data_IF_362290915101
#
_entry.id   IF_362290915101
#
_cell.length_a   1.000
_cell.length_b   1.000
_cell.length_c   1.000
_cell.angle_alpha   90.00
_cell.angle_beta   90.00
_cell.angle_gamma   90.00
#
_symmetry.space_group_name_H-M   'P 1'
#
loop_
_entity.id
_entity.type
_entity.pdbx_description
1 polymer ?
#
# COMPACT_ATOMS: atom_id res chain seq x y z
N UNK A 1 1.21 28.65 15.66
CA UNK A 1 0.68 27.84 16.63
C UNK A 1 1.73 26.12 16.37
N UNK A 2 2.45 26.02 17.54
CA UNK A 2 2.94 24.79 17.16
C UNK A 2 1.60 23.22 17.62
N UNK A 3 1.69 22.87 16.56
CA UNK A 3 0.66 21.51 16.17
C UNK A 3 0.45 20.75 17.54
N UNK A 4 -0.81 20.42 17.78
CA UNK A 4 -0.61 19.66 19.63
C UNK A 4 -0.31 18.21 18.58
N UNK A 5 0.26 17.01 19.38
CA UNK A 5 0.48 15.64 18.80
C UNK A 5 -0.77 14.76 19.91
N UNK A 6 -1.42 14.07 18.65
CA UNK A 6 -2.23 13.23 19.19
C UNK A 6 -2.08 11.87 19.03
N UNK A 7 -2.18 10.85 20.20
CA UNK A 7 -1.88 9.99 19.86
C UNK A 7 -2.60 8.42 19.82
N UNK A 8 -2.05 7.85 19.28
CA UNK A 8 -2.74 6.43 18.16
C UNK A 8 -2.71 5.59 18.90
N UNK A 9 -3.94 4.68 19.02
CA UNK A 9 -3.43 3.22 19.55
C UNK A 9 -2.94 2.44 18.48
N UNK A 10 -2.75 2.48 16.66
CA UNK A 10 -2.48 1.36 16.27
C UNK A 10 -3.00 2.10 14.64
N UNK A 11 -1.56 2.02 14.11
CA UNK A 11 -1.69 2.84 12.61
C UNK A 11 -2.24 2.81 11.39
N UNK A 12 -3.08 1.33 11.81
CA UNK A 12 -3.36 0.74 10.55
C UNK A 12 -4.97 0.83 11.07
N UNK A 13 -5.38 2.09 11.49
CA UNK A 13 -6.79 2.79 12.07
C UNK A 13 -6.99 4.25 11.12
N UNK A 14 -8.17 4.12 10.24
CA UNK A 14 -8.25 5.45 9.27
C UNK A 14 -7.70 6.79 10.13
N UNK A 15 -7.16 7.66 9.29
CA UNK A 15 -7.08 8.70 10.11
C UNK A 15 -8.33 9.30 10.69
N UNK A 16 -8.15 10.22 11.77
CA UNK A 16 -9.38 10.35 12.59
C UNK A 16 -9.35 11.54 11.74
N UNK A 17 -10.22 12.73 12.07
CA UNK A 17 -10.52 14.18 11.99
C UNK A 17 -10.59 14.66 13.34
N UNK A 18 -9.53 15.59 13.21
CA UNK A 18 -9.86 16.53 14.67
C UNK A 18 -10.34 17.82 14.02
N UNK A 19 -11.19 18.58 14.84
CA UNK A 19 -12.05 19.72 14.57
C UNK A 19 -11.49 20.83 15.70
N UNK A 20 -10.39 21.99 15.10
CA UNK A 20 -11.14 23.32 16.84
C UNK A 20 -12.18 23.72 16.74
N UNK A 21 -12.73 23.75 17.93
CA UNK A 21 -13.80 24.36 17.83
C UNK A 21 -13.96 25.47 18.83
N UNK A 22 -14.03 27.02 17.84
CA UNK A 22 -14.17 27.90 18.95
C UNK A 22 -14.60 28.71 19.51
N UNK A 23 -15.94 28.36 19.67
CA UNK A 23 -17.03 28.82 20.53
C UNK A 23 -16.79 27.62 22.00
N UNK A 24 -16.07 26.60 21.91
CA UNK A 24 -15.66 25.25 23.13
C UNK A 24 -14.38 25.83 23.65
N UNK A 25 -13.63 26.06 22.93
CA UNK A 25 -11.91 26.18 22.63
C UNK A 25 -11.61 24.70 22.83
N UNK A 26 -12.07 23.78 22.29
CA UNK A 26 -11.32 22.42 22.39
C UNK A 26 -11.22 21.80 21.38
N UNK A 27 -10.39 20.91 21.41
CA UNK A 27 -10.21 19.64 20.26
C UNK A 27 -11.24 18.87 20.20
N UNK A 28 -11.86 18.65 19.21
CA UNK A 28 -12.95 17.38 19.04
C UNK A 28 -12.44 16.33 17.79
N UNK A 29 -12.25 14.92 18.63
CA UNK A 29 -11.91 14.22 17.62
C UNK A 29 -12.91 13.34 16.67
N UNK A 30 -12.92 12.70 15.69
CA UNK A 30 -13.98 12.54 14.96
C UNK A 30 -13.31 11.02 14.70
N UNK A 31 -13.65 10.05 15.04
CA UNK A 31 -12.89 8.58 14.48
C UNK A 31 -14.76 7.48 14.03
N UNK A 32 -14.45 7.32 12.63
CA UNK A 32 -15.45 6.46 12.07
C UNK A 32 -15.40 5.24 12.47
N UNK A 33 -16.56 4.75 13.20
CA UNK A 33 -16.92 3.23 14.00
C UNK A 33 -17.39 2.52 13.19
N UNK A 34 -17.20 1.31 12.31
CA UNK A 34 -18.15 0.86 11.58
C UNK A 34 -18.97 -0.52 12.39
N UNK A 35 -20.19 -1.10 12.09
CA UNK A 35 -20.94 -2.35 12.60
C UNK A 35 -20.83 -3.10 11.59
N UNK A 36 -20.89 -4.22 11.70
CA UNK A 36 -21.73 -5.12 11.03
C UNK A 36 -22.02 -6.32 11.69
N UNK A 37 -23.46 -7.22 11.41
CA UNK A 37 -23.80 -8.01 11.70
C UNK A 37 -23.49 -9.44 11.49
N UNK A 38 -22.60 -10.16 11.96
CA UNK A 38 -22.23 -11.63 12.29
C UNK A 38 -23.06 -12.53 12.92
N UNK A 39 -23.88 -13.05 11.92
CA UNK A 39 -25.00 -13.75 12.02
C UNK A 39 -25.78 -13.70 13.36
N UNK A 40 -25.76 -13.36 14.32
CA UNK A 40 -26.98 -12.99 15.78
C UNK A 40 -25.80 -11.43 16.65
N UNK A 41 -24.62 -11.52 16.12
CA UNK A 41 -24.35 -10.82 17.09
C UNK A 41 -24.17 -9.40 15.70
N UNK A 42 -23.47 -8.36 16.18
CA UNK A 42 -23.14 -7.04 15.91
C UNK A 42 -21.50 -6.31 16.59
N UNK A 43 -20.60 -6.81 15.16
CA UNK A 43 -19.36 -6.44 15.33
C UNK A 43 -18.81 -4.93 15.15
N UNK A 44 -18.23 -4.25 16.36
CA UNK A 44 -18.09 -2.65 15.99
C UNK A 44 -16.75 -2.18 16.68
N UNK A 45 -16.21 -1.91 15.49
CA UNK A 45 -14.97 -1.51 15.82
C UNK A 45 -14.76 -0.19 14.75
N UNK A 46 -13.43 0.52 14.87
CA UNK A 46 -12.63 1.62 14.36
C UNK A 46 -12.39 1.35 13.20
N UNK A 47 -12.92 1.98 12.23
CA UNK A 47 -12.53 1.86 10.12
C UNK A 47 -11.06 1.99 10.71
N UNK A 48 -10.51 0.60 9.23
CA UNK A 48 -9.42 0.32 8.76
C UNK A 48 -8.98 0.83 8.02
N UNK A 49 -7.79 1.59 8.25
CA UNK A 49 -6.91 1.94 6.76
C UNK A 49 -6.54 0.67 5.84
N UNK A 50 -7.04 0.10 4.40
CA UNK A 50 -6.70 -1.02 4.10
C UNK A 50 -5.02 -0.90 3.89
N UNK A 51 -4.75 0.33 3.29
CA UNK A 51 -3.29 0.34 2.29
C UNK A 51 -2.70 0.52 3.82
N UNK A 52 -2.54 0.93 5.49
CA UNK A 52 -1.77 0.48 6.24
C UNK A 52 -2.15 -1.03 6.77
N UNK A 53 -3.08 -1.86 6.35
CA UNK A 53 -3.12 -2.77 6.83
C UNK A 53 -2.48 -3.83 5.84
N UNK A 54 -2.11 -3.62 4.81
CA UNK A 54 -1.39 -4.34 3.85
C UNK A 54 0.03 -4.34 3.78
N UNK A 55 0.62 -2.79 4.12
CA UNK A 55 1.90 -2.22 4.28
C UNK A 55 2.15 -2.95 5.73
N UNK A 56 1.46 -2.83 6.54
CA UNK A 56 2.08 -4.00 8.07
C UNK A 56 2.34 -5.07 7.95
N UNK A 57 1.37 -5.96 6.69
CA UNK A 57 1.38 -7.14 6.51
C UNK A 57 2.71 -6.89 5.73
N UNK A 58 3.03 -7.12 5.30
CA UNK A 58 3.76 -6.28 3.93
C UNK A 58 5.55 -6.37 4.82
N UNK A 59 5.43 -5.49 5.98
CA UNK A 59 7.01 -5.04 6.19
C UNK A 59 6.61 -6.54 7.18
N UNK A 60 6.15 -6.98 7.81
CA UNK A 60 6.06 -8.16 8.80
C UNK A 60 6.76 -9.36 8.19
N UNK A 61 5.90 -9.76 6.90
CA UNK A 61 6.57 -11.07 6.10
C UNK A 61 8.00 -11.01 5.73
N UNK A 62 7.93 -9.14 5.04
CA UNK A 62 9.13 -8.99 4.71
C UNK A 62 10.79 -9.45 5.94
N UNK A 63 10.52 -8.79 6.85
CA UNK A 63 11.62 -8.88 8.37
C UNK A 63 11.34 -10.85 8.64
N UNK A 64 10.71 -11.30 8.23
CA UNK A 64 10.56 -12.44 8.64
C UNK A 64 11.57 -13.17 7.38
N UNK A 65 11.22 -13.16 5.85
CA UNK A 65 11.93 -13.60 4.91
C UNK A 65 13.61 -13.00 5.33
N UNK A 66 13.76 -11.74 5.51
CA UNK A 66 15.45 -11.26 6.03
C UNK A 66 16.00 -11.78 6.86
N UNK A 67 15.05 -12.17 7.83
CA UNK A 67 15.57 -12.97 8.93
C UNK A 67 16.76 -13.98 8.14
N UNK A 68 15.53 -15.04 7.42
CA UNK A 68 16.10 -16.31 6.88
C UNK A 68 17.09 -16.22 6.02
N UNK A 69 17.21 -15.28 4.97
CA UNK A 69 17.55 -14.90 4.06
C UNK A 69 19.31 -14.56 4.13
N UNK A 70 19.78 -13.57 5.69
CA UNK A 70 20.86 -13.63 6.13
C UNK A 70 21.04 -14.86 6.78
N UNK A 71 20.77 -15.80 7.31
CA UNK A 71 21.31 -16.55 7.93
C UNK A 71 21.24 -17.83 7.12
N UNK A 72 20.66 -18.31 6.14
CA UNK A 72 20.84 -19.40 5.58
C UNK A 72 21.50 -18.59 3.83
N UNK A 73 20.34 -18.20 3.42
CA UNK A 73 20.94 -17.72 1.99
C UNK A 73 22.27 -17.46 1.73
N UNK A 74 22.34 -15.52 2.20
CA UNK A 74 22.99 -14.68 1.68
C UNK A 74 24.77 -15.33 1.82
N UNK A 75 25.01 -15.85 3.52
CA UNK A 75 25.86 -16.91 3.94
C UNK A 75 26.91 -17.93 2.76
N UNK A 76 25.93 -18.70 2.16
CA UNK A 76 26.04 -19.81 1.40
C UNK A 76 26.38 -18.83 -0.36
N UNK A 77 25.85 -17.76 -0.28
CA UNK A 77 26.22 -17.22 -2.02
C UNK A 77 27.67 -16.66 -1.60
N UNK A 78 27.44 -15.98 -1.01
CA UNK A 78 29.18 -15.58 -0.62
C UNK A 78 30.12 -16.65 -0.89
N UNK A 79 30.06 -17.59 -0.28
CA UNK A 79 30.83 -18.44 -0.62
C UNK A 79 31.18 -19.24 -2.19
N UNK A 80 30.35 -18.80 -2.95
CA UNK A 80 30.90 -19.08 -4.53
C UNK A 80 30.64 -20.59 -4.80
N UNK A 81 30.70 -21.42 -4.33
CA UNK A 81 30.63 -23.10 -4.73
C UNK A 81 29.37 -23.74 -4.40
N UNK A 82 29.16 -25.06 -4.89
CA UNK A 82 27.98 -25.57 -5.23
C UNK A 82 27.64 -25.76 -3.92
N UNK A 83 26.16 -25.78 -3.49
CA UNK A 83 25.71 -25.88 -2.16
C UNK A 83 24.65 -27.09 -2.06
N UNK A 84 24.71 -28.07 -1.74
CA UNK A 84 23.56 -28.87 -1.12
C UNK A 84 22.68 -28.32 0.45
N UNK A 85 21.45 -28.00 0.37
CA UNK A 85 20.73 -27.95 1.49
C UNK A 85 20.22 -28.94 2.48
N UNK A 86 20.70 -29.02 3.65
CA UNK A 86 19.76 -29.93 4.56
C UNK A 86 18.20 -29.78 4.27
N UNK A 87 17.62 -31.22 4.85
CA UNK A 87 16.43 -31.64 5.05
C UNK A 87 15.83 -30.39 5.82
N UNK A 88 16.91 -30.02 6.58
CA UNK A 88 16.40 -28.31 7.56
C UNK A 88 16.41 -27.06 6.98
N UNK A 89 17.57 -27.16 6.02
CA UNK A 89 17.56 -25.65 5.68
C UNK A 89 16.37 -25.82 4.28
N UNK A 90 16.30 -26.90 3.57
CA UNK A 90 14.99 -26.65 2.40
C UNK A 90 13.77 -26.55 3.63
N UNK A 91 13.31 -26.67 4.31
CA UNK A 91 12.21 -26.31 5.20
C UNK A 91 12.66 -24.70 5.56
N UNK A 92 13.59 -24.70 5.81
CA UNK A 92 13.81 -22.78 6.23
C UNK A 92 13.70 -21.89 4.85
N UNK A 93 14.09 -22.65 3.60
CA UNK A 93 13.56 -22.07 2.40
C UNK A 93 12.69 -21.87 1.76
N UNK A 94 11.81 -22.87 2.25
CA UNK A 94 10.21 -22.89 2.10
C UNK A 94 9.36 -21.58 2.61
N UNK A 95 9.93 -21.77 3.88
CA UNK A 95 9.50 -20.66 4.63
C UNK A 95 9.74 -18.98 4.13
N UNK A 96 11.02 -18.96 3.74
CA UNK A 96 11.43 -17.74 3.00
C UNK A 96 11.04 -17.50 1.89
N UNK A 97 10.59 -18.50 0.96
CA UNK A 97 9.82 -18.20 -0.37
C UNK A 97 8.18 -17.92 -0.02
N UNK A 98 7.54 -18.65 1.37
CA UNK A 98 6.55 -17.97 1.87
C UNK A 98 6.41 -16.61 2.20
N UNK A 99 6.89 -16.29 2.98
CA UNK A 99 7.14 -14.75 3.78
C UNK A 99 7.47 -14.06 1.99
N UNK A 100 8.90 -14.35 0.99
CA UNK A 100 9.22 -13.28 0.86
C UNK A 100 8.45 -12.86 -0.72
N UNK A 101 7.53 -14.04 -0.91
CA UNK A 101 5.98 -13.63 -2.04
C UNK A 101 4.75 -13.20 -1.08
N UNK A 102 4.37 -13.75 0.19
CA UNK A 102 3.59 -12.80 0.72
C UNK A 102 3.90 -11.42 0.84
N UNK A 103 5.21 -10.97 1.07
CA UNK A 103 5.76 -9.66 1.36
C UNK A 103 5.47 -9.15 0.17
N UNK A 104 5.73 -9.77 -1.17
CA UNK A 104 5.87 -8.74 -2.61
C UNK A 104 4.16 -8.85 -3.10
N UNK A 105 3.13 -9.18 -2.31
CA UNK A 105 1.67 -9.98 -3.08
C UNK A 105 1.38 -8.43 -1.99
N UNK A 106 1.56 -8.64 -0.74
CA UNK A 106 0.52 -7.57 -0.23
C UNK A 106 1.27 -6.39 -0.30
N UNK A 107 2.81 -5.94 -0.43
CA UNK A 107 3.15 -4.50 -0.91
C UNK A 107 2.53 -3.73 -2.21
N UNK A 108 2.02 -4.67 -3.32
CA UNK A 108 1.66 -4.06 -4.37
C UNK A 108 0.03 -4.02 -4.24
N UNK A 109 -0.67 -4.84 -3.57
CA UNK A 109 -1.86 -4.79 -3.23
C UNK A 109 -2.09 -3.44 -2.02
N UNK A 110 -1.20 -3.13 -1.66
CA UNK A 110 -1.04 -1.67 -0.48
C UNK A 110 -1.45 -0.71 -1.62
N UNK A 111 -0.75 -0.65 -2.51
CA UNK A 111 -0.76 0.35 -3.49
C UNK A 111 -2.16 0.38 -4.34
N UNK A 112 -2.36 -0.88 -4.72
CA UNK A 112 -3.57 -0.80 -4.80
C UNK A 112 -4.82 -0.30 -4.65
N UNK A 113 -4.73 -0.36 -3.18
CA UNK A 113 -5.55 0.15 -2.12
C UNK A 113 -5.35 1.63 -2.08
N UNK A 114 -4.51 1.97 -2.01
CA UNK A 114 -4.24 3.40 -2.05
C UNK A 114 -4.31 4.28 -2.70
N UNK A 115 -4.49 3.93 -4.25
CA UNK A 115 -4.76 4.27 -5.65
C UNK A 115 -6.10 4.40 -5.68
N UNK A 116 -7.09 3.41 -5.36
CA UNK A 116 -8.34 3.57 -5.19
C UNK A 116 -9.23 3.92 -3.77
N UNK A 117 -8.58 4.55 -2.47
CA UNK A 117 -8.98 4.98 -1.73
C UNK A 117 -8.91 6.28 -1.68
N UNK A 118 -7.83 7.03 -2.69
CA UNK A 118 -7.37 8.24 -2.78
C UNK A 118 -8.11 9.11 -3.90
N UNK A 119 -8.91 8.27 -5.05
CA UNK A 119 -9.43 8.88 -5.79
C UNK A 119 -10.90 9.85 -5.39
N UNK A 120 -10.84 10.71 -5.45
CA UNK A 120 -12.12 11.39 -5.07
C UNK A 120 -13.49 10.96 -6.22
N UNK A 121 -14.66 10.45 -5.34
CA UNK A 121 -15.93 9.75 -5.76
C UNK A 121 -16.36 10.68 -7.03
N UNK A 122 -16.49 11.44 -7.46
CA UNK A 122 -16.97 12.34 -8.47
C UNK A 122 -16.29 12.14 -9.54
N UNK A 123 -14.49 12.33 -9.38
CA UNK A 123 -13.49 12.15 -10.09
C UNK A 123 -14.02 11.48 -11.78
N UNK A 124 -13.63 12.22 -12.57
CA UNK A 124 -13.85 11.55 -14.29
C UNK A 124 -12.30 11.39 -14.86
N UNK A 125 -12.17 10.84 -15.37
CA UNK A 125 -10.16 10.79 -15.80
C UNK A 125 -10.52 10.93 -17.69
N UNK A 126 -10.17 11.76 -17.79
CA UNK A 126 -9.96 11.53 -19.92
C UNK A 126 -8.92 11.58 -20.32
N UNK A 127 -8.77 10.29 -21.63
CA UNK A 127 -7.63 9.28 -22.12
C UNK A 127 -8.06 9.83 -23.47
N UNK A 128 -6.97 9.86 -24.06
CA UNK A 128 -7.09 9.95 -25.48
C UNK A 128 -6.59 8.61 -25.91
N UNK A 129 -7.44 8.41 -26.99
CA UNK A 129 -7.28 7.10 -27.28
C UNK A 129 -7.02 7.12 -28.82
N UNK A 130 -6.30 5.92 -29.46
CA UNK A 130 -5.77 5.90 -30.56
C UNK A 130 -6.77 6.47 -31.53
N UNK A 131 -6.68 7.18 -32.59
CA UNK A 131 -7.72 8.24 -33.52
C UNK A 131 -8.08 9.37 -32.95
N UNK A 132 -7.58 10.19 -31.63
CA UNK A 132 -8.44 11.25 -31.30
C UNK A 132 -9.01 11.26 -30.59
N UNK A 133 -10.11 10.30 -30.20
CA UNK A 133 -11.32 10.23 -29.52
C UNK A 133 -11.09 10.36 -28.08
N UNK A 134 -11.76 11.31 -26.95
CA UNK A 134 -11.34 11.06 -25.72
C UNK A 134 -12.21 9.91 -25.41
N UNK A 135 -11.92 9.06 -24.14
CA UNK A 135 -12.73 8.75 -23.47
C UNK A 135 -12.63 8.91 -22.00
N UNK A 136 -13.58 9.23 -21.34
CA UNK A 136 -14.31 9.35 -19.77
C UNK A 136 -14.46 8.15 -19.29
N UNK A 137 -13.84 8.35 -17.76
CA UNK A 137 -13.87 6.70 -17.15
C UNK A 137 -14.40 7.44 -16.29
N UNK A 138 -15.59 7.19 -15.25
CA UNK A 138 -15.75 7.63 -13.90
C UNK A 138 -15.05 6.84 -13.09
N UNK A 139 -15.50 7.14 -11.59
CA UNK A 139 -14.44 6.23 -10.61
C UNK A 139 -14.49 4.45 -10.62
N UNK A 140 -16.19 4.16 -10.98
CA UNK A 140 -16.24 2.61 -11.62
C UNK A 140 -15.09 2.25 -12.13
N UNK A 141 -15.06 2.75 -13.50
CA UNK A 141 -14.25 2.58 -14.47
C UNK A 141 -12.84 2.48 -14.52
N UNK A 142 -12.43 3.39 -13.67
CA UNK A 142 -11.17 3.73 -13.38
C UNK A 142 -10.63 2.67 -12.25
N UNK A 143 -11.37 1.70 -11.56
CA UNK A 143 -11.23 1.07 -10.39
C UNK A 143 -10.92 -0.33 -11.34
N UNK A 144 -11.94 -0.96 -12.33
CA UNK A 144 -11.79 -1.99 -12.75
C UNK A 144 -11.12 -1.81 -14.14
N UNK A 145 -10.58 -1.01 -15.01
CA UNK A 145 -10.13 -1.04 -16.27
C UNK A 145 -8.97 -0.49 -16.30
N UNK A 146 -8.72 0.60 -15.42
CA UNK A 146 -7.35 1.32 -15.35
C UNK A 146 -6.38 0.66 -14.32
N UNK A 147 -5.12 -0.01 -15.13
CA UNK A 147 -3.90 -0.09 -14.60
C UNK A 147 -3.71 0.38 -12.97
N UNK A 148 -3.26 -0.02 -11.77
CA UNK A 148 -2.44 0.10 -10.79
C UNK A 148 -1.18 1.22 -11.51
N UNK A 149 -0.77 0.87 -12.34
CA UNK A 149 0.51 1.95 -12.59
C UNK A 149 -0.01 3.56 -13.02
N UNK A 150 -0.86 2.85 -13.74
CA UNK A 150 -1.64 4.17 -14.62
C UNK A 150 -2.29 4.78 -13.63
N UNK A 151 -3.02 4.29 -12.53
CA UNK A 151 -3.36 5.51 -11.56
C UNK A 151 -2.67 6.31 -10.71
N UNK A 152 -1.37 5.73 -10.54
CA UNK A 152 -0.22 6.25 -9.62
C UNK A 152 0.01 7.15 -10.27
N UNK A 153 0.61 6.84 -11.41
CA UNK A 153 1.05 7.72 -12.77
C UNK A 153 0.73 9.13 -13.14
N UNK A 154 -0.92 8.36 -13.47
CA UNK A 154 -1.63 9.31 -14.86
C UNK A 154 -2.89 9.71 -13.72
N UNK A 155 -3.69 9.04 -13.54
CA UNK A 155 -4.81 9.54 -12.40
C UNK A 155 -4.99 10.08 -11.53
N UNK A 156 -4.04 9.87 -10.04
CA UNK A 156 -3.71 10.47 -9.16
C UNK A 156 -3.27 11.93 -9.66
N UNK A 157 -2.32 12.48 -10.15
CA UNK A 157 -1.80 13.51 -10.26
C UNK A 157 -2.55 14.41 -10.78
N UNK A 158 -3.44 13.91 -12.00
CA UNK A 158 -4.66 14.58 -12.44
C UNK A 158 -5.22 14.83 -11.56
N UNK A 159 -6.25 14.15 -10.21
CA UNK A 159 -6.82 14.40 -9.41
C UNK A 159 -6.94 15.00 -7.72
N UNK A 160 -5.48 15.27 -7.91
CA UNK A 160 -4.94 15.19 -6.85
C UNK A 160 -4.16 16.66 -6.50
N UNK A 161 -3.52 16.80 -7.79
CA UNK A 161 -2.25 17.87 -8.18
C UNK A 161 -0.99 17.46 -7.63
N UNK A 162 -1.05 16.33 -7.08
CA UNK A 162 0.24 15.66 -6.82
C UNK A 162 1.60 15.45 -7.71
N UNK A 163 2.92 15.50 -7.62
CA UNK A 163 3.45 15.18 -8.24
C UNK A 163 3.98 13.80 -8.95
N UNK A 164 3.79 13.61 -9.97
CA UNK A 164 3.88 12.53 -10.80
C UNK A 164 5.02 11.45 -10.71
N UNK A 165 4.65 10.34 -10.03
CA UNK A 165 5.69 9.40 -9.76
C UNK A 165 6.66 9.11 -10.30
N UNK A 166 6.53 8.72 -11.76
CA UNK A 166 7.62 8.32 -12.52
C UNK A 166 8.70 9.08 -12.56
N UNK A 167 9.02 10.07 -12.15
CA UNK A 167 10.23 10.73 -11.82
C UNK A 167 10.86 10.96 -10.59
N UNK A 168 10.24 9.47 -9.72
CA UNK A 168 11.45 9.32 -8.95
C UNK A 168 12.31 7.89 -9.06
N UNK A 169 13.43 7.91 -8.89
CA UNK A 169 14.17 7.16 -8.71
C UNK A 169 14.61 5.64 -8.57
N UNK A 170 13.03 5.51 -7.36
CA UNK A 170 12.50 3.89 -7.18
C UNK A 170 11.74 3.70 -8.12
N UNK A 171 10.96 4.56 -8.87
CA UNK A 171 10.09 4.02 -9.83
C UNK A 171 10.55 2.86 -10.38
N UNK A 172 10.99 2.83 -11.24
CA UNK A 172 12.15 1.26 -11.85
C UNK A 172 12.18 0.00 -11.20
N UNK A 173 12.26 0.03 -10.02
CA UNK A 173 12.22 -0.74 -9.26
C UNK A 173 10.40 -1.18 -8.65
N UNK A 174 9.54 -0.23 -8.68
CA UNK A 174 8.24 -0.20 -8.03
C UNK A 174 7.29 -1.08 -9.65
N UNK A 175 8.36 -0.32 -10.89
CA UNK A 175 7.61 -0.79 -11.61
C UNK A 175 7.64 -2.59 -12.14
N UNK A 176 8.62 -2.94 -11.84
CA UNK A 176 9.39 -4.42 -11.45
C UNK A 176 8.89 -5.05 -10.40
N UNK A 177 8.41 -4.51 -8.75
CA UNK A 177 7.52 -5.07 -8.22
C UNK A 177 6.25 -5.53 -8.66
N UNK A 178 5.43 -4.80 -9.65
CA UNK A 178 4.77 -5.34 -9.89
C UNK A 178 4.13 -6.71 -11.25
N UNK A 179 5.49 -6.62 -12.02
CA UNK A 179 5.96 -7.73 -12.72
C UNK A 179 6.05 -8.81 -11.78
N UNK A 180 7.03 -9.06 -10.89
CA UNK A 180 7.41 -10.00 -9.94
C UNK A 180 5.79 -10.38 -9.06
N UNK A 181 5.27 -9.46 -8.80
CA UNK A 181 3.78 -10.24 -8.33
C UNK A 181 2.95 -10.66 -9.42
N UNK A 182 2.77 -10.22 -10.36
CA UNK A 182 2.02 -11.12 -11.53
C UNK A 182 2.75 -12.18 -12.06
N UNK A 183 4.01 -12.39 -12.48
CA UNK A 183 5.17 -13.72 -12.03
C UNK A 183 4.77 -14.74 -11.56
N UNK A 184 4.68 -13.91 -10.39
CA UNK A 184 4.32 -15.22 -9.18
C UNK A 184 2.87 -15.59 -8.87
N UNK A 185 1.60 -14.44 -9.56
CA UNK A 185 0.39 -15.00 -9.56
C UNK A 185 -0.28 -15.92 -10.59
N UNK A 186 0.91 -15.78 -11.62
CA UNK A 186 0.42 -16.30 -12.67
C UNK A 186 1.07 -17.38 -13.13
N UNK A 187 2.24 -18.13 -12.47
CA UNK A 187 2.40 -18.91 -12.57
C UNK A 187 1.68 -20.26 -12.94
N UNK A 188 1.85 -20.77 -14.48
CA UNK A 188 1.80 -21.44 -15.05
C UNK A 188 2.30 -22.72 -14.50
N UNK A 189 1.75 -24.65 -14.87
CA UNK A 189 2.23 -25.42 -14.81
C UNK A 189 3.32 -25.49 -15.42
N UNK A 190 4.56 -26.10 -15.24
CA UNK A 190 6.48 -25.87 -16.08
C UNK A 190 5.92 -27.04 -17.22
N UNK A 191 5.43 -26.71 -18.34
CA UNK A 191 5.47 -27.28 -19.29
C UNK A 191 7.42 -27.22 -19.32
N UNK A 192 8.62 -27.93 -20.42
CA UNK A 192 9.59 -28.21 -20.42
C UNK A 192 9.85 -26.67 -21.02
N UNK A 193 9.29 -25.54 -21.93
CA UNK A 193 9.54 -24.85 -22.70
C UNK A 193 9.08 -23.53 -21.12
N UNK A 194 8.36 -23.59 -20.46
CA UNK A 194 8.24 -22.49 -19.34
C UNK A 194 9.11 -22.99 -18.11
N UNK A 195 10.12 -23.71 -17.90
CA UNK A 195 11.15 -24.10 -17.18
C UNK A 195 12.22 -22.85 -16.76
N UNK A 196 12.51 -21.82 -17.84
CA UNK A 196 13.58 -20.90 -17.81
C UNK A 196 13.12 -20.12 -17.34
N UNK A 197 11.36 -19.81 -17.31
CA UNK A 197 10.46 -18.75 -16.69
C UNK A 197 10.93 -18.91 -15.07
N UNK A 198 10.34 -19.90 -14.75
CA UNK A 198 10.04 -20.62 -13.88
C UNK A 198 11.68 -20.20 -12.67
N UNK A 199 12.83 -20.86 -13.10
CA UNK A 199 13.94 -20.51 -12.61
C UNK A 199 14.42 -18.90 -12.88
N UNK A 200 13.68 -18.45 -13.45
CA UNK A 200 14.47 -16.73 -13.82
C UNK A 200 13.26 -16.52 -12.35
N UNK A 201 12.08 -16.39 -11.71
CA UNK A 201 11.12 -16.03 -11.39
C UNK A 201 12.34 -16.48 -9.29
N UNK A 202 12.04 -17.78 -9.38
CA UNK A 202 13.32 -18.18 -8.31
C UNK A 202 14.76 -17.39 -7.74
N UNK A 203 15.06 -17.46 -8.82
CA UNK A 203 16.67 -16.44 -8.94
C UNK A 203 16.01 -14.98 -8.37
N UNK A 204 15.37 -14.52 -9.23
CA UNK A 204 14.58 -13.08 -8.51
C UNK A 204 14.29 -12.85 -7.24
N UNK A 205 13.55 -13.97 -7.07
CA UNK A 205 12.82 -13.84 -5.68
C UNK A 205 13.92 -14.22 -4.14
N UNK A 206 15.43 -15.38 -4.92
CA UNK A 206 16.68 -15.07 -4.03
C UNK A 206 17.83 -14.17 -3.98
N UNK A 207 17.23 -13.05 -5.16
CA UNK A 207 18.19 -12.02 -5.22
C UNK A 207 18.15 -11.20 -3.84
N UNK A 208 19.49 -10.57 -3.48
CA UNK A 208 18.49 -9.38 -2.79
C UNK A 208 18.18 -8.26 -3.07
N UNK A 209 18.47 -8.27 -4.55
CA UNK A 209 17.65 -7.22 -5.22
C UNK A 209 16.01 -6.91 -5.44
N UNK A 210 15.71 -8.59 -4.62
CA UNK A 210 13.97 -8.47 -4.16
C UNK A 210 13.45 -7.20 -2.92
N UNK A 211 14.39 -7.36 -2.43
CA UNK A 211 14.21 -6.39 -1.29
C UNK A 211 13.90 -4.99 -1.44
N UNK A 212 14.57 -4.52 -2.64
CA UNK A 212 14.93 -3.01 -3.53
C UNK A 212 12.99 -2.77 -4.09
N UNK A 213 12.83 -3.89 -4.47
CA UNK A 213 11.53 -3.68 -5.18
C UNK A 213 10.10 -3.84 -3.97
N UNK A 214 10.65 -4.40 -3.50
CA UNK A 214 9.51 -4.35 -1.85
C UNK A 214 9.40 -3.13 -1.54
N UNK A 215 10.79 -2.62 -0.97
CA UNK A 215 10.69 -1.15 -0.25
C UNK A 215 9.91 0.21 -1.21
N UNK A 216 10.68 -0.03 -2.92
CA UNK A 216 9.98 0.80 -3.40
C UNK A 216 8.52 1.35 -3.32
N UNK A 217 7.81 0.26 -2.81
CA UNK A 217 6.19 0.18 -2.90
C UNK A 217 6.17 1.16 -1.28
N UNK A 218 7.06 1.31 -0.35
CA UNK A 218 6.51 1.92 0.94
C UNK A 218 7.29 3.56 0.66
N UNK A 219 8.63 3.37 -0.06
CA UNK A 219 8.81 5.09 -0.67
C UNK A 219 8.10 5.95 -1.61
N UNK A 220 7.08 4.92 -2.25
CA UNK A 220 6.18 5.09 -2.96
C UNK A 220 4.99 6.41 -2.45
N UNK A 221 4.59 5.30 -1.13
CA UNK A 221 3.99 5.83 -0.12
C UNK A 221 4.16 6.83 0.92
N UNK A 222 5.12 6.77 0.92
CA UNK A 222 5.72 7.82 2.07
C UNK A 222 5.86 9.50 1.27
N UNK A 223 5.87 9.06 -0.75
CA UNK A 223 6.42 10.04 -1.52
C UNK A 223 5.03 10.99 -1.17
N UNK A 224 3.84 10.55 -1.82
CA UNK A 224 2.62 10.52 -1.64
C UNK A 224 2.20 10.90 -0.49
N UNK A 225 2.22 10.85 0.57
CA UNK A 225 2.12 11.11 2.40
C UNK A 225 2.55 11.95 1.91
N UNK A 226 3.99 13.03 1.95
CA UNK A 226 4.46 14.11 1.98
C UNK A 226 3.49 15.10 1.18
N UNK A 227 3.07 14.75 0.22
CA UNK A 227 2.49 15.81 -0.51
C UNK A 227 0.53 15.88 -0.21
N UNK A 228 -0.18 14.52 0.92
CA UNK A 228 -1.30 14.78 1.31
C UNK A 228 -1.68 14.13 2.88
N UNK A 229 -0.96 14.21 3.22
CA UNK A 229 -0.57 13.93 4.55
C UNK A 229 -1.99 14.27 5.25
N UNK A 230 -2.63 15.22 5.57
CA UNK A 230 -3.91 15.18 6.14
C UNK A 230 -4.84 14.54 5.15
N UNK A 231 -4.77 14.29 4.26
CA UNK A 231 -5.77 13.45 3.41
C UNK A 231 -6.62 12.06 4.09
N UNK A 232 -7.95 12.02 4.41
CA UNK A 232 -8.37 11.12 5.83
C UNK A 232 -7.75 9.40 5.22
N UNK A 233 -8.04 9.43 4.05
CA UNK A 233 -7.09 7.77 3.36
C UNK A 233 -6.19 7.65 3.43
N UNK A 234 -4.97 8.65 3.59
CA UNK A 234 -3.54 8.50 3.65
C UNK A 234 -2.91 7.54 5.45
N UNK A 235 -2.67 6.17 4.89
CA UNK A 235 -2.19 5.95 6.04
C UNK A 235 -1.65 6.57 7.03
N UNK A 236 -1.62 5.80 8.22
CA UNK A 236 -0.19 6.54 9.33
C UNK A 236 0.96 6.13 9.17
N UNK A 237 1.76 6.73 8.47
CA UNK A 237 3.48 6.11 8.39
C UNK A 237 4.16 5.92 10.10
N UNK A 238 3.81 6.25 10.86
CA UNK A 238 4.07 6.02 12.27
C UNK A 238 3.26 5.86 13.06
N UNK A 239 3.88 5.32 14.30
CA UNK A 239 2.95 4.90 15.18
C UNK A 239 2.02 6.14 15.95
N UNK A 240 3.00 7.16 15.35
CA UNK A 240 2.73 8.92 16.10
C UNK A 240 2.31 9.60 14.93
N UNK A 241 1.43 10.29 14.43
CA UNK A 241 1.53 11.33 13.50
C UNK A 241 1.19 12.58 14.15
N UNK A 242 1.52 14.16 14.03
CA UNK A 242 0.74 15.03 13.74
C UNK A 242 -0.64 15.09 13.05
N UNK A 243 -1.75 15.43 13.82
CA UNK A 243 -2.73 15.24 12.73
C UNK A 243 -3.32 17.30 13.26
N UNK A 244 -3.36 18.02 12.06
CA UNK A 244 -3.46 19.49 12.38
C UNK A 244 -5.12 19.36 12.12
N UNK A 245 -5.86 20.06 13.29
CA UNK A 245 -6.91 20.22 13.41
C UNK A 245 -7.82 20.96 12.18
N UNK A 246 -8.74 20.84 12.55
CA UNK A 246 -9.46 21.65 11.06
C UNK A 246 -10.43 22.33 11.87
N UNK A 247 -9.58 24.01 11.88
CA UNK A 247 -10.76 24.84 12.51
C UNK A 247 -11.93 25.42 12.41
N UNK A 248 -12.99 25.40 13.40
CA UNK A 248 -14.50 25.58 12.74
C UNK A 248 -15.12 26.60 14.23
N UNK A 249 -15.25 27.56 13.76
CA UNK A 249 -16.28 28.32 14.80
C UNK A 249 -17.13 28.29 15.60
N UNK A 250 -18.03 27.06 15.11
CA UNK A 250 -18.70 26.99 16.41
C UNK A 250 -18.94 24.86 16.11
N UNK A 251 -19.29 23.98 16.88
CA UNK A 251 -19.69 22.51 16.49
C UNK A 251 -21.21 22.46 15.26
N UNK A 252 -21.95 23.51 15.32
CA UNK A 252 -23.24 23.36 14.37
C UNK A 252 -22.94 23.50 12.91
N UNK A 253 -21.69 24.32 12.63
CA UNK A 253 -20.58 24.68 11.36
C UNK A 253 -20.56 23.65 10.72
N UNK A 254 -20.12 22.21 11.40
CA UNK A 254 -20.48 20.94 10.40
C UNK A 254 -21.50 20.59 9.63
N UNK A 255 -22.53 21.56 10.04
CA UNK A 255 -23.93 20.63 9.38
C UNK A 255 -24.46 19.24 10.24
N UNK A 256 -25.57 19.29 10.76
CA UNK A 256 -26.13 17.96 11.29
C UNK A 256 -26.75 16.98 10.11
N UNK A 257 -25.87 17.22 9.05
CA UNK A 257 -25.91 15.85 8.12
C UNK A 257 -25.05 14.62 8.38
N UNK A 258 -26.67 14.11 8.29
CA UNK A 258 -26.07 12.50 8.91
C UNK A 258 -25.32 12.33 7.76
N UNK A 259 -24.06 11.68 7.90
CA UNK A 259 -23.25 10.95 6.99
C UNK A 259 -23.60 9.90 6.96
N UNK A 260 -24.56 9.55 5.85
CA UNK A 260 -24.96 8.71 4.97
C UNK A 260 -24.28 7.53 4.90
#
# INVERSE_FOLDING_TARGET
MEGRVHYLFDKRVQKPVIYRVGDLNEDITMQEILTYKLGKCHLRFDRPNNTSIFLSSSDRELKQAKTIYNTLIRPKIIQRELFDLSNEDNVLLYDYLEHIQSSIVMAFTAIECLANELLPKDFVYKQKVQGGEIKEFNNKDIERWVSTIDKIALVLPSALGITNPTKYNFWPKFTKLKDLRNDIIHSRNVLPIDQKEHERIILLLLSDSVFGKIKSATELVNKIHSELSEHRNMPFLKEVETINPIEIPTWESLGTTKIE
#
